data_IF_562924798735
#
_entry.id   IF_562924798735
#
_cell.length_a   1.000
_cell.length_b   1.000
_cell.length_c   1.000
_cell.angle_alpha   90.00
_cell.angle_beta   90.00
_cell.angle_gamma   90.00
#
_symmetry.space_group_name_H-M   'P 1'
#
loop_
_entity.id
_entity.type
_entity.pdbx_description
1 polymer ?
#
# COMPACT_ATOMS: atom_id res chain seq x y z
N UNK A 1 -22.44 -41.43 20.71
CA UNK A 1 -21.90 -39.70 20.64
C UNK A 1 -20.22 -38.72 20.81
N UNK A 2 -19.33 -39.40 20.57
CA UNK A 2 -17.91 -39.11 20.43
C UNK A 2 -17.92 -38.65 19.07
N UNK A 3 -18.39 -38.58 18.03
CA UNK A 3 -18.17 -38.28 16.72
C UNK A 3 -18.83 -36.91 16.64
N UNK A 4 -19.56 -36.47 16.76
CA UNK A 4 -19.97 -35.01 16.88
C UNK A 4 -19.31 -34.00 17.15
N UNK A 5 -18.29 -34.31 18.66
CA UNK A 5 -18.24 -33.60 19.46
C UNK A 5 -16.87 -33.52 18.23
N UNK A 6 -15.71 -34.41 17.89
CA UNK A 6 -14.56 -34.12 17.05
C UNK A 6 -14.91 -33.74 16.56
N UNK A 7 -15.93 -33.65 15.34
CA UNK A 7 -16.49 -32.76 14.37
C UNK A 7 -16.62 -31.31 14.15
N UNK A 8 -17.00 -30.87 15.45
CA UNK A 8 -17.39 -29.92 16.08
C UNK A 8 -15.84 -29.18 16.54
N UNK A 9 -15.36 -29.93 17.01
CA UNK A 9 -13.64 -29.64 17.56
C UNK A 9 -12.83 -29.49 16.27
N UNK A 10 -13.08 -30.54 15.28
CA UNK A 10 -12.31 -30.09 13.98
C UNK A 10 -12.83 -28.49 13.16
N UNK A 11 -13.97 -29.08 13.24
CA UNK A 11 -14.54 -27.42 12.50
C UNK A 11 -14.06 -26.70 13.35
N UNK A 12 -13.91 -26.11 14.79
CA UNK A 12 -13.50 -24.93 15.54
C UNK A 12 -11.75 -24.85 15.39
N UNK A 13 -11.28 -26.00 14.93
CA UNK A 13 -9.47 -25.96 15.10
C UNK A 13 -9.34 -25.69 13.30
N UNK A 14 -10.29 -25.76 12.53
CA UNK A 14 -10.09 -25.03 11.12
C UNK A 14 -10.45 -23.55 11.14
N UNK A 15 -11.37 -23.43 12.38
CA UNK A 15 -11.40 -22.07 12.27
C UNK A 15 -10.00 -20.89 13.44
N UNK A 16 -9.32 -21.45 14.10
CA UNK A 16 -8.22 -21.63 14.56
C UNK A 16 -6.71 -21.57 13.73
N UNK A 17 -6.67 -21.91 12.45
CA UNK A 17 -5.45 -21.71 11.46
C UNK A 17 -5.31 -20.09 11.42
N UNK A 18 -4.28 -20.29 12.68
CA UNK A 18 -3.71 -18.93 12.51
C UNK A 18 -3.99 -17.18 12.46
N UNK A 19 -4.53 -17.15 13.18
CA UNK A 19 -4.33 -15.32 13.66
C UNK A 19 -5.84 -14.77 12.55
N UNK A 20 -6.51 -15.14 12.86
CA UNK A 20 -7.50 -14.64 11.76
C UNK A 20 -8.91 -14.25 13.16
N UNK A 21 -9.35 -13.14 12.92
CA UNK A 21 -10.59 -13.21 13.97
C UNK A 21 -11.59 -14.35 13.73
N UNK A 22 -12.65 -14.91 14.19
CA UNK A 22 -13.77 -15.34 14.25
C UNK A 22 -14.57 -15.55 13.36
N UNK A 23 -14.52 -15.65 12.14
CA UNK A 23 -15.40 -15.45 11.21
C UNK A 23 -15.81 -16.71 10.52
N UNK A 24 -17.67 -16.46 9.81
CA UNK A 24 -17.95 -17.50 9.81
C UNK A 24 -17.81 -17.95 8.13
N UNK A 25 -17.25 -19.60 8.06
CA UNK A 25 -17.14 -20.33 6.71
C UNK A 25 -17.54 -19.71 5.32
N UNK A 26 -16.99 -18.55 4.45
CA UNK A 26 -17.69 -18.22 2.91
C UNK A 26 -18.10 -19.52 2.23
N UNK A 27 -18.99 -18.97 1.66
CA UNK A 27 -19.75 -20.43 0.88
C UNK A 27 -19.35 -20.43 -0.29
N UNK A 28 -18.56 -19.20 -0.38
CA UNK A 28 -18.30 -19.09 -2.09
C UNK A 28 -16.59 -20.48 -2.39
N UNK A 29 -16.74 -21.26 -3.20
CA UNK A 29 -15.56 -22.22 -3.66
C UNK A 29 -14.27 -21.00 -3.74
N UNK A 30 -13.23 -21.13 -3.16
CA UNK A 30 -12.11 -20.64 -2.42
C UNK A 30 -11.35 -20.13 -4.02
N UNK A 31 -11.45 -21.11 -5.15
CA UNK A 31 -10.77 -20.86 -6.73
C UNK A 31 -11.73 -19.45 -7.55
N UNK A 32 -12.74 -19.00 -6.90
CA UNK A 32 -13.90 -18.20 -7.44
C UNK A 32 -13.61 -16.88 -6.87
N UNK A 33 -13.02 -17.12 -5.84
CA UNK A 33 -13.11 -15.66 -4.59
C UNK A 33 -12.31 -14.32 -5.36
N UNK A 34 -11.06 -15.01 -5.77
CA UNK A 34 -9.79 -14.20 -6.76
C UNK A 34 -10.43 -13.63 -8.06
N UNK A 35 -11.36 -14.23 -8.92
CA UNK A 35 -11.45 -13.64 -10.30
C UNK A 35 -13.06 -12.95 -9.77
N UNK A 36 -13.75 -13.57 -9.01
CA UNK A 36 -14.80 -12.26 -8.19
C UNK A 36 -14.17 -11.20 -7.90
N UNK A 37 -13.19 -10.95 -7.02
CA UNK A 37 -12.22 -9.85 -6.62
C UNK A 37 -12.04 -8.45 -7.86
N UNK A 38 -11.71 -9.24 -8.79
CA UNK A 38 -11.08 -8.68 -9.67
C UNK A 38 -12.26 -7.93 -10.42
N UNK A 39 -13.25 -8.94 -11.14
CA UNK A 39 -14.52 -8.18 -11.96
C UNK A 39 -15.52 -7.31 -11.18
N UNK A 40 -15.96 -7.32 -9.30
CA UNK A 40 -16.18 -6.41 -8.56
C UNK A 40 -15.19 -5.27 -8.69
N UNK A 41 -14.04 -5.45 -8.62
CA UNK A 41 -13.37 -4.05 -8.76
C UNK A 41 -13.29 -3.33 -9.79
N UNK A 42 -13.10 -3.99 -10.99
CA UNK A 42 -13.51 -3.53 -12.74
C UNK A 42 -14.99 -2.68 -12.30
N UNK A 43 -16.12 -3.83 -12.13
CA UNK A 43 -17.06 -3.02 -12.64
C UNK A 43 -17.49 -1.84 -11.62
N UNK A 44 -17.23 -1.96 -10.43
CA UNK A 44 -17.59 -0.37 -9.54
C UNK A 44 -16.77 0.28 -9.81
N UNK A 45 -15.13 0.02 -10.13
CA UNK A 45 -14.50 1.38 -10.90
C UNK A 45 -15.41 2.01 -11.87
N UNK A 46 -15.42 1.16 -13.10
CA UNK A 46 -16.66 1.48 -14.40
C UNK A 46 -17.78 2.23 -13.69
N UNK A 47 -18.71 1.94 -13.10
CA UNK A 47 -19.78 2.69 -12.39
C UNK A 47 -19.30 3.88 -11.47
N UNK A 48 -18.57 3.78 -10.61
CA UNK A 48 -18.05 5.02 -10.12
C UNK A 48 -17.28 6.16 -10.62
N UNK A 49 -16.40 5.79 -11.62
CA UNK A 49 -15.97 6.93 -12.64
C UNK A 49 -17.11 7.35 -13.78
N UNK A 50 -18.32 6.24 -14.06
CA UNK A 50 -19.56 7.06 -14.54
C UNK A 50 -19.97 8.12 -14.18
N UNK A 51 -20.73 7.81 -12.54
CA UNK A 51 -21.51 8.98 -11.84
C UNK A 51 -20.37 10.21 -11.43
N UNK A 52 -19.03 9.67 -11.56
CA UNK A 52 -18.18 11.37 -11.15
C UNK A 52 -17.32 11.58 -12.56
N UNK A 53 -18.43 11.19 -13.34
CA UNK A 53 -17.80 11.82 -15.16
C UNK A 53 -18.34 13.06 -15.28
N UNK A 54 -19.04 13.99 -14.50
CA UNK A 54 -19.26 15.26 -14.73
C UNK A 54 -18.21 16.08 -13.70
N UNK A 55 -17.50 15.61 -12.95
CA UNK A 55 -16.47 16.10 -12.06
C UNK A 55 -15.11 15.68 -12.83
N UNK A 56 -14.93 15.06 -13.63
CA UNK A 56 -13.60 14.01 -13.61
C UNK A 56 -13.15 14.41 -15.19
N UNK A 57 -13.98 13.78 -15.97
CA UNK A 57 -13.50 13.52 -17.37
C UNK A 57 -13.39 14.73 -18.13
N UNK A 58 -13.48 16.18 -17.86
CA UNK A 58 -13.11 17.13 -18.59
C UNK A 58 -11.76 17.61 -18.34
N UNK A 59 -11.44 17.07 -17.26
CA UNK A 59 -9.86 17.58 -16.07
C UNK A 59 -8.99 17.00 -16.43
N UNK A 60 -9.49 15.43 -16.74
CA UNK A 60 -8.45 14.22 -17.05
C UNK A 60 -8.20 13.86 -18.69
N UNK A 61 -9.09 14.21 -19.36
CA UNK A 61 -9.08 13.62 -20.39
C UNK A 61 -8.57 14.90 -21.15
N UNK A 62 -8.16 16.17 -20.47
CA UNK A 62 -7.09 16.92 -21.24
C UNK A 62 -5.84 16.81 -21.03
N UNK A 63 -5.17 16.18 -20.14
CA UNK A 63 -3.72 15.34 -20.25
C UNK A 63 -3.60 13.67 -20.40
N UNK A 64 -4.67 13.10 -20.54
CA UNK A 64 -4.45 12.07 -20.72
C UNK A 64 -4.39 11.66 -22.10
N UNK A 65 -3.28 10.34 -22.33
CA UNK A 65 -3.13 10.24 -23.67
C UNK A 65 -4.16 9.18 -24.45
N UNK A 66 -4.54 9.38 -25.77
CA UNK A 66 -5.45 8.79 -26.42
C UNK A 66 -4.95 7.39 -25.92
N UNK A 67 -6.11 6.02 -26.04
CA UNK A 67 -5.35 5.08 -25.16
C UNK A 67 -5.69 4.35 -26.65
N UNK A 68 -5.28 4.18 -28.10
CA UNK A 68 -5.82 4.08 -29.45
C UNK A 68 -5.54 2.76 -29.49
N UNK A 69 -4.45 1.88 -29.08
CA UNK A 69 -3.62 0.67 -28.92
C UNK A 69 -4.22 -0.08 -27.83
N UNK A 70 -5.22 -1.15 -28.46
CA UNK A 70 -5.47 -2.67 -27.20
C UNK A 70 -4.58 -3.10 -26.08
N UNK A 71 -3.37 -2.91 -26.66
CA UNK A 71 -2.13 -3.26 -25.74
C UNK A 71 -1.80 -2.55 -24.72
N UNK A 72 -2.15 -0.85 -24.53
CA UNK A 72 -2.19 -0.63 -23.83
C UNK A 72 -3.63 -0.33 -22.95
N UNK A 73 -4.42 -0.70 -23.34
CA UNK A 73 -5.61 -0.72 -21.76
C UNK A 73 -5.16 -2.53 -21.49
N UNK A 74 -4.98 -3.05 -22.11
CA UNK A 74 -4.11 -4.61 -21.59
C UNK A 74 -3.23 -4.43 -20.52
N UNK A 75 -2.75 -3.89 -20.91
CA UNK A 75 -1.06 -3.11 -19.50
C UNK A 75 -2.00 -2.86 -18.28
N UNK A 76 -2.49 -1.75 -18.75
CA UNK A 76 -3.04 -0.85 -16.89
C UNK A 76 -3.83 -2.04 -16.72
N UNK A 77 -4.83 -2.75 -17.33
CA UNK A 77 -5.96 -3.68 -16.48
C UNK A 77 -5.15 -5.37 -16.12
N UNK A 78 -3.76 -5.07 -16.84
CA UNK A 78 -3.24 -6.33 -16.67
C UNK A 78 -1.97 -5.38 -15.10
N UNK A 79 -1.93 -4.82 -14.91
CA UNK A 79 -1.26 -3.96 -13.92
C UNK A 79 -2.66 -3.54 -12.74
N UNK A 80 -3.55 -3.33 -13.25
CA UNK A 80 -4.75 -3.53 -12.08
C UNK A 80 -4.59 -4.80 -11.63
N UNK A 81 -5.02 -5.96 -12.18
CA UNK A 81 -5.33 -7.28 -11.75
C UNK A 81 -4.15 -8.04 -10.84
N UNK A 82 -2.91 -7.26 -11.28
CA UNK A 82 -2.04 -7.75 -10.23
C UNK A 82 -1.44 -6.95 -9.16
N UNK A 83 -2.12 -5.98 -8.88
CA UNK A 83 -2.39 -5.07 -7.98
C UNK A 83 -2.78 -5.98 -6.73
N UNK A 84 -4.09 -6.40 -7.00
CA UNK A 84 -5.15 -7.59 -6.68
C UNK A 84 -4.62 -8.61 -6.53
N UNK A 85 -4.04 -9.16 -6.94
CA UNK A 85 -3.63 -10.36 -7.23
C UNK A 85 -2.34 -10.31 -5.81
N UNK A 86 -1.28 -9.56 -5.69
CA UNK A 86 -0.27 -8.65 -4.49
C UNK A 86 -1.09 -8.47 -3.14
N UNK A 87 -2.49 -8.41 -3.49
CA UNK A 87 -3.17 -8.05 -1.86
C UNK A 87 -3.56 -9.41 -2.07
N UNK A 88 -4.61 -10.19 -2.55
CA UNK A 88 -5.15 -11.42 -2.71
C UNK A 88 -3.64 -12.63 -1.86
N UNK A 89 -2.76 -13.03 -2.75
CA UNK A 89 -2.10 -13.70 -2.47
C UNK A 89 -1.16 -13.17 -1.28
N UNK A 90 -0.88 -11.84 -1.19
CA UNK A 90 -0.18 -12.05 0.18
C UNK A 90 -0.72 -12.01 1.53
N UNK A 91 -2.24 -12.08 1.71
CA UNK A 91 -2.94 -11.90 2.75
C UNK A 91 -3.28 -10.61 3.42
N UNK A 92 -3.12 -9.93 2.52
CA UNK A 92 -3.71 -7.86 3.22
C UNK A 92 -5.01 -8.28 2.87
N UNK A 93 -5.38 -7.12 3.61
CA UNK A 93 -6.69 -7.04 4.23
C UNK A 93 -7.29 -5.92 3.42
N UNK A 94 -8.81 -5.14 3.62
CA UNK A 94 -9.25 -4.27 2.54
C UNK A 94 -8.84 -3.10 2.97
N UNK A 95 -7.93 -3.04 4.84
CA UNK A 95 -7.04 -1.71 4.98
C UNK A 95 -5.91 -1.70 4.12
N UNK A 96 -5.26 -2.53 4.19
CA UNK A 96 -3.78 -3.03 3.78
C UNK A 96 -4.43 -2.69 2.35
N UNK A 97 -5.49 -2.94 1.59
CA UNK A 97 -5.58 -2.23 -0.03
C UNK A 97 -5.59 -1.13 -0.30
N UNK A 98 -6.43 -0.69 0.50
CA UNK A 98 -6.90 1.16 0.94
C UNK A 98 -5.42 1.44 0.87
N UNK A 99 -4.94 1.38 1.63
CA UNK A 99 -3.76 2.41 2.14
C UNK A 99 -3.04 2.06 1.37
N UNK A 100 -2.63 0.72 0.37
CA UNK A 100 -1.93 0.80 -0.94
C UNK A 100 -2.24 1.26 -1.76
N UNK A 101 -3.44 1.43 -2.19
CA UNK A 101 -4.10 1.85 -3.10
C UNK A 101 -3.43 3.43 -3.14
N UNK A 102 -3.81 4.21 -1.70
CA UNK A 102 -3.72 5.56 -1.59
C UNK A 102 -2.26 5.42 -1.54
N UNK A 103 -1.14 4.78 -1.33
CA UNK A 103 -0.04 5.56 -1.65
C UNK A 103 0.93 4.78 -3.27
N UNK A 104 -0.18 4.20 -4.20
CA UNK A 104 0.36 3.78 -5.50
C UNK A 104 -0.38 4.81 -5.85
N UNK A 105 -1.54 5.38 -6.11
CA UNK A 105 -2.34 6.16 -6.91
C UNK A 105 -2.31 7.52 -6.55
N UNK A 106 -1.65 8.22 -5.33
CA UNK A 106 -1.41 9.37 -4.67
C UNK A 106 -0.61 9.77 -6.00
N UNK A 107 0.62 9.26 -5.96
CA UNK A 107 1.92 10.30 -6.90
C UNK A 107 1.25 10.62 -8.27
N UNK A 108 1.06 9.70 -9.03
CA UNK A 108 0.12 10.33 -10.19
C UNK A 108 -0.61 11.49 -9.92
N UNK A 109 -1.30 10.94 -9.13
CA UNK A 109 -2.64 12.26 -9.48
C UNK A 109 -2.17 13.27 -8.45
N UNK A 110 -1.17 13.66 -7.83
CA UNK A 110 -0.32 14.42 -7.33
C UNK A 110 0.65 15.11 -8.29
N UNK A 111 0.88 14.20 -9.15
CA UNK A 111 1.81 15.27 -10.13
C UNK A 111 0.57 15.81 -11.41
N UNK A 112 -0.20 15.22 -11.26
CA UNK A 112 -1.71 16.13 -12.41
C UNK A 112 -2.44 17.43 -11.50
N UNK A 113 -2.51 17.66 -10.22
CA UNK A 113 -2.77 18.06 -9.55
C UNK A 113 -1.91 19.68 -9.36
N UNK A 114 -0.78 18.98 -9.59
CA UNK A 114 0.41 20.10 -8.67
C UNK A 114 1.11 20.90 -10.16
N UNK A 115 1.02 19.92 -10.95
CA UNK A 115 2.52 20.21 -12.67
C UNK A 115 0.92 20.03 -13.45
N UNK A 116 0.04 19.73 -13.92
CA UNK A 116 -0.75 19.56 -15.00
C UNK A 116 -2.72 20.52 -14.70
N UNK A 117 -2.58 21.31 -13.47
CA UNK A 117 -3.57 21.61 -13.14
C UNK A 117 -4.76 21.33 -12.94
N UNK A 118 -4.97 19.99 -12.52
CA UNK A 118 -6.18 19.17 -12.62
C UNK A 118 -6.67 19.65 -11.38
N UNK A 119 -7.84 19.56 -11.13
CA UNK A 119 -9.08 20.03 -10.36
C UNK A 119 -8.55 19.14 -9.30
N UNK A 120 -8.71 19.67 -7.79
CA UNK A 120 -8.18 19.43 -6.80
C UNK A 120 -9.33 18.31 -6.33
N UNK A 121 -11.00 18.82 -7.10
CA UNK A 121 -11.69 17.71 -7.46
C UNK A 121 -11.75 16.72 -7.83
N UNK A 122 -11.42 16.33 -8.95
CA UNK A 122 -11.16 15.58 -9.87
C UNK A 122 -9.95 14.70 -9.35
N UNK A 123 -9.15 15.16 -8.82
CA UNK A 123 -7.92 14.48 -7.89
C UNK A 123 -8.61 14.12 -6.75
N UNK A 124 -9.61 14.56 -5.71
CA UNK A 124 -9.73 13.64 -4.59
C UNK A 124 -10.74 12.58 -4.75
N UNK A 125 -12.10 13.20 -6.09
CA UNK A 125 -13.06 11.98 -6.39
C UNK A 125 -11.74 10.81 -7.09
N UNK A 126 -11.30 10.62 -8.06
CA UNK A 126 -10.30 9.50 -8.70
C UNK A 126 -9.44 9.05 -7.36
N UNK A 127 -8.86 9.39 -6.07
CA UNK A 127 -8.35 8.85 -5.52
C UNK A 127 -9.10 7.77 -4.42
N UNK A 128 -10.59 8.36 -3.97
CA UNK A 128 -11.60 7.86 -2.79
C UNK A 128 -12.10 7.01 -4.05
N UNK A 129 -12.36 6.83 -5.82
CA UNK A 129 -12.47 5.87 -6.08
C UNK A 129 -11.72 4.20 -6.09
N UNK A 130 -10.54 5.15 -6.39
CA UNK A 130 -9.35 3.61 -6.54
C UNK A 130 -9.45 2.94 -4.96
N UNK A 131 -9.65 3.94 -4.28
CA UNK A 131 -9.64 3.46 -3.29
C UNK A 131 -10.39 2.68 -2.64
N UNK A 132 -11.35 2.97 -3.26
CA UNK A 132 -13.05 2.08 -2.58
C UNK A 132 -13.64 0.86 -3.42
N UNK A 133 -12.60 1.10 -4.57
CA UNK A 133 -13.09 0.23 -5.95
C UNK A 133 -11.86 -0.95 -5.61
N UNK A 134 -10.97 -0.95 -4.78
CA UNK A 134 -10.22 -1.80 -3.74
C UNK A 134 -10.30 -1.77 -2.88
N UNK A 135 -11.12 -1.24 -2.09
CA UNK A 135 -11.49 -1.82 -0.23
C UNK A 135 -12.83 -2.78 -0.28
N UNK A 136 -13.69 -1.74 -0.96
CA UNK A 136 -14.93 -3.12 -1.17
C UNK A 136 -15.15 -4.53 -1.36
N UNK A 137 -14.04 -5.04 -2.87
CA UNK A 137 -14.53 -6.01 -2.79
C UNK A 137 -13.46 -7.06 -2.37
N UNK A 138 -12.20 -6.52 -1.58
CA UNK A 138 -11.84 -7.43 -0.77
C UNK A 138 -12.60 -7.49 0.91
N UNK A 139 -13.28 -6.28 1.69
CA UNK A 139 -13.84 -6.27 2.75
C UNK A 139 -15.18 -7.43 2.64
N UNK A 140 -15.72 -7.13 1.40
CA UNK A 140 -16.88 -8.36 0.83
C UNK A 140 -16.29 -9.72 1.02
N UNK A 141 -15.22 -9.75 0.42
CA UNK A 141 -14.84 -11.38 -0.02
C UNK A 141 -14.23 -11.91 1.20
N UNK A 142 -12.93 -11.14 1.84
CA UNK A 142 -12.08 -11.15 2.65
C UNK A 142 -12.43 -10.92 4.21
N UNK A 143 -12.06 -11.45 5.44
CA UNK A 143 -12.55 -10.74 6.52
C UNK A 143 -11.22 -9.39 6.58
N UNK A 144 -11.01 -9.00 7.55
CA UNK A 144 -10.02 -8.11 8.55
C UNK A 144 -8.88 -9.29 9.08
N UNK A 145 -7.53 -8.55 9.24
CA UNK A 145 -6.36 -9.41 9.42
C UNK A 145 -6.62 -8.78 10.88
N UNK A 146 -6.20 -9.48 11.99
CA UNK A 146 -6.28 -9.61 12.99
C UNK A 146 -5.12 -7.79 13.23
N UNK A 147 -4.16 -7.56 12.56
CA UNK A 147 -3.47 -6.43 12.97
C UNK A 147 -4.76 -4.54 13.01
N UNK A 148 -5.83 -5.10 11.80
CA UNK A 148 -6.72 -3.85 11.90
C UNK A 148 -8.17 -4.71 12.79
N UNK A 149 -8.32 -5.18 13.47
CA UNK A 149 -9.02 -6.03 14.00
C UNK A 149 -9.59 -5.85 15.37
N UNK A 150 -8.26 -5.29 15.94
CA UNK A 150 -7.93 -4.27 16.98
C UNK A 150 -8.34 -3.66 17.37
N UNK A 151 -9.40 -3.24 18.91
CA UNK A 151 -10.36 -2.52 19.33
C UNK A 151 -10.20 -2.20 20.97
N UNK A 152 -10.67 -1.08 21.44
CA UNK A 152 -10.67 -1.04 22.77
C UNK A 152 -11.93 -2.05 23.36
N UNK A 153 -13.17 -2.36 23.17
CA UNK A 153 -13.73 -3.09 23.17
C UNK A 153 -13.42 -4.27 24.26
N UNK A 154 -14.36 -4.50 25.31
CA UNK A 154 -13.98 -5.99 25.59
C UNK A 154 -14.15 -7.33 24.85
N UNK A 155 -14.86 -7.11 23.64
CA UNK A 155 -15.38 -8.53 23.55
C UNK A 155 -14.48 -8.09 21.81
N UNK A 156 -12.73 -7.23 21.87
CA UNK A 156 -12.83 -7.24 20.62
C UNK A 156 -11.71 -8.80 20.44
N UNK A 157 -11.02 -8.88 19.35
CA UNK A 157 -9.98 -10.40 19.40
C UNK A 157 -9.25 -9.87 20.02
N UNK A 158 -8.00 -11.06 20.50
CA UNK A 158 -7.20 -10.49 21.35
C UNK A 158 -5.53 -10.37 20.39
N UNK A 159 -5.20 -9.32 20.54
CA UNK A 159 -4.57 -9.05 19.19
C UNK A 159 -2.83 -8.65 20.32
N UNK A 160 -1.72 -8.83 19.92
CA UNK A 160 -0.34 -8.33 20.28
C UNK A 160 -0.35 -7.09 19.83
N UNK A 161 0.19 -6.45 20.89
CA UNK A 161 0.94 -5.11 21.60
C UNK A 161 -0.47 -4.02 21.39
N UNK A 162 -1.74 -4.61 21.68
CA UNK A 162 -3.37 -3.95 21.09
C UNK A 162 -3.04 -2.14 21.62
N UNK A 163 -2.61 -2.09 22.71
CA UNK A 163 -2.02 -0.99 23.75
C UNK A 163 -1.35 0.07 22.69
N UNK A 164 -0.37 -0.34 22.50
CA UNK A 164 0.38 0.17 21.19
C UNK A 164 -0.16 0.94 19.66
N UNK A 165 -1.48 0.11 19.02
CA UNK A 165 -1.97 0.26 17.67
C UNK A 165 -3.34 0.84 17.99
N UNK A 166 -3.35 1.24 19.43
CA UNK A 166 -4.88 1.44 19.67
C UNK A 166 -4.62 3.14 20.35
N UNK A 167 -3.38 3.28 21.05
CA UNK A 167 -3.12 4.60 21.61
C UNK A 167 -3.10 5.20 20.60
N UNK A 168 -3.60 6.87 20.69
CA UNK A 168 -3.71 7.78 19.67
C UNK A 168 -2.45 8.70 19.75
N UNK A 169 -1.77 9.07 21.02
CA UNK A 169 -0.32 9.63 20.74
C UNK A 169 0.73 8.35 20.08
N UNK A 170 0.63 7.58 20.17
CA UNK A 170 1.57 6.39 19.09
C UNK A 170 1.13 6.72 17.63
N UNK A 171 0.09 6.49 17.47
CA UNK A 171 -0.67 6.74 16.04
C UNK A 171 -0.44 7.62 15.57
N UNK A 172 -0.75 9.05 16.11
CA UNK A 172 -0.43 10.66 15.78
C UNK A 172 1.37 10.46 15.24
N UNK A 173 2.45 10.22 15.98
CA UNK A 173 3.49 10.27 16.30
C UNK A 173 4.25 9.37 15.09
N UNK A 174 3.66 8.30 14.98
CA UNK A 174 4.36 7.49 13.73
C UNK A 174 3.38 7.81 12.38
N UNK A 175 2.36 8.51 12.62
CA UNK A 175 2.03 9.33 11.23
C UNK A 175 2.62 10.65 10.84
N UNK A 176 3.08 11.28 11.77
CA UNK A 176 3.86 12.76 11.53
C UNK A 176 5.10 11.84 11.05
N UNK A 177 5.78 10.95 12.00
CA UNK A 177 7.01 10.94 10.92
C UNK A 177 6.64 9.94 9.85
N UNK A 178 6.09 8.99 9.34
CA UNK A 178 5.97 8.94 8.01
C UNK A 178 5.87 10.32 6.98
N UNK A 179 4.46 10.73 7.72
CA UNK A 179 4.57 12.28 6.10
C UNK A 179 5.34 12.73 5.79
N UNK A 180 6.18 13.51 7.26
CA UNK A 180 7.21 13.66 7.23
C UNK A 180 8.57 13.51 6.31
N UNK A 181 9.00 12.18 6.56
CA UNK A 181 9.84 11.59 5.20
C UNK A 181 9.56 11.88 4.29
N UNK A 182 8.13 11.43 4.12
CA UNK A 182 7.37 11.63 2.51
C UNK A 182 7.78 13.19 2.27
N UNK A 183 7.54 14.05 2.97
CA UNK A 183 7.35 15.55 2.87
C UNK A 183 9.14 15.85 2.40
N UNK A 184 10.70 15.60 3.50
CA UNK A 184 11.76 15.76 3.76
C UNK A 184 12.15 15.26 2.24
N UNK A 185 11.52 13.85 1.70
CA UNK A 185 12.09 13.21 0.21
C UNK A 185 12.03 13.99 -1.01
N UNK A 186 10.31 14.64 -1.02
CA UNK A 186 9.82 15.35 -1.99
C UNK A 186 10.61 16.25 -2.18
N UNK A 187 10.58 17.31 -0.89
CA UNK A 187 11.49 18.61 -1.18
C UNK A 187 12.90 18.54 -1.53
N UNK A 188 14.01 17.40 -0.69
CA UNK A 188 15.05 17.15 -1.04
C UNK A 188 14.75 16.83 -2.72
N UNK A 189 14.05 16.05 -2.86
CA UNK A 189 14.08 16.05 -5.00
C UNK A 189 13.81 17.14 -5.49
N UNK A 190 12.37 18.26 -5.27
CA UNK A 190 12.50 19.83 -5.95
C UNK A 190 13.92 20.52 -5.47
N UNK A 191 14.53 20.79 -4.51
CA UNK A 191 15.67 21.30 -4.63
C UNK A 191 16.82 21.40 -5.46
N UNK A 192 16.70 19.45 -5.75
CA UNK A 192 18.11 19.03 -5.92
C UNK A 192 18.29 18.72 -7.43
N UNK A 193 16.92 17.62 -8.03
CA UNK A 193 17.13 17.55 -9.31
C UNK A 193 15.62 17.57 -10.09
N UNK A 194 14.52 17.26 -9.15
CA UNK A 194 13.49 16.79 -9.94
C UNK A 194 12.95 18.09 -10.69
N UNK A 195 12.99 19.47 -10.78
CA UNK A 195 12.46 20.00 -11.67
C UNK A 195 13.25 20.27 -12.78
N UNK A 196 14.39 20.03 -12.85
CA UNK A 196 14.91 19.66 -14.55
C UNK A 196 14.52 18.78 -14.88
N UNK A 197 14.20 17.43 -14.44
CA UNK A 197 13.67 16.35 -15.24
C UNK A 197 12.33 16.61 -15.46
N UNK A 198 11.52 17.28 -14.49
CA UNK A 198 10.07 17.52 -14.80
C UNK A 198 10.15 18.23 -16.18
N UNK A 199 10.82 19.55 -16.19
CA UNK A 199 10.97 19.96 -17.53
C UNK A 199 11.58 19.35 -18.94
N UNK A 200 12.39 18.55 -18.51
CA UNK A 200 12.96 18.60 -19.65
C UNK A 200 12.62 16.81 -20.02
N UNK A 201 11.35 16.00 -19.32
CA UNK A 201 10.85 14.99 -19.68
C UNK A 201 9.76 14.97 -19.92
N UNK A 202 8.57 15.66 -19.07
CA UNK A 202 7.37 15.82 -19.20
C UNK A 202 6.71 17.25 -20.21
N UNK A 203 5.91 16.99 -21.25
CA UNK A 203 5.89 17.92 -22.14
C UNK A 203 4.40 18.11 -21.66
N UNK A 204 3.55 19.73 -21.79
CA UNK A 204 2.57 19.87 -21.17
C UNK A 204 2.21 20.21 -20.05
N UNK A 205 3.30 20.34 -19.17
CA UNK A 205 3.03 21.01 -17.77
C UNK A 205 2.80 21.91 -17.99
N UNK A 206 1.57 23.14 -17.26
CA UNK A 206 1.22 23.58 -17.05
C UNK A 206 1.55 25.26 -16.46
N UNK A 207 2.11 24.69 -15.54
CA UNK A 207 3.04 25.52 -14.23
C UNK A 207 3.80 24.58 -13.34
N UNK A 208 5.24 24.98 -13.33
CA UNK A 208 6.35 24.62 -12.49
C UNK A 208 6.14 24.97 -10.79
N UNK A 209 5.37 26.19 -10.65
CA UNK A 209 5.58 26.67 -9.58
C UNK A 209 5.45 25.54 -7.90
N UNK A 210 4.93 24.70 -8.30
CA UNK A 210 4.72 23.61 -7.17
C UNK A 210 5.94 22.82 -6.51
N UNK A 211 7.10 23.21 -7.98
CA UNK A 211 7.91 22.13 -7.37
C UNK A 211 8.83 23.40 -7.13
N UNK A 212 8.63 24.89 -7.12
CA UNK A 212 9.27 25.71 -6.31
C UNK A 212 8.95 25.88 -4.98
N UNK A 213 8.23 25.02 -3.67
CA UNK A 213 7.90 25.00 -2.59
C UNK A 213 8.55 26.00 -1.49
N UNK A 214 8.15 27.23 -0.99
CA UNK A 214 8.77 28.21 -0.63
C UNK A 214 9.08 27.49 1.27
N UNK A 215 8.20 26.68 0.98
CA UNK A 215 8.73 25.29 2.82
C UNK A 215 7.92 24.29 2.70
N UNK A 216 8.54 23.52 4.03
CA UNK A 216 7.99 22.29 3.68
C UNK A 216 6.49 22.20 4.55
N UNK A 217 6.23 23.25 4.64
CA UNK A 217 4.87 23.14 5.12
C UNK A 217 3.57 23.14 4.19
N UNK A 218 3.58 23.59 3.01
CA UNK A 218 3.42 23.40 1.60
C UNK A 218 2.92 21.96 1.38
N UNK A 219 4.25 21.18 1.61
CA UNK A 219 3.96 19.49 1.20
C UNK A 219 3.61 19.03 1.94
N UNK A 220 3.62 19.17 3.52
CA UNK A 220 3.36 18.41 4.68
C UNK A 220 2.20 18.01 4.69
N UNK A 221 0.40 18.71 4.75
CA UNK A 221 -0.50 18.41 4.44
C UNK A 221 -0.97 17.18 3.32
N UNK A 222 -0.25 17.08 2.25
CA UNK A 222 -0.42 15.61 1.57
C UNK A 222 0.54 14.85 1.49
N UNK A 223 1.41 14.76 2.19
CA UNK A 223 2.37 13.50 2.75
C UNK A 223 1.29 12.89 3.85
N UNK A 224 1.32 14.10 4.51
CA UNK A 224 0.77 13.29 6.09
C UNK A 224 -0.67 12.66 5.68
N UNK A 225 -1.15 12.58 4.54
CA UNK A 225 -2.07 11.19 4.09
C UNK A 225 -1.44 10.19 3.76
N UNK A 226 -0.57 10.57 2.88
CA UNK A 226 0.86 8.88 2.70
C UNK A 226 1.45 8.63 3.95
N UNK A 227 1.66 9.34 4.66
CA UNK A 227 2.14 8.90 5.87
C UNK A 227 1.02 8.29 6.86
N UNK A 228 -0.64 8.08 6.68
CA UNK A 228 -1.26 7.48 7.58
C UNK A 228 -1.42 5.96 6.76
N UNK A 229 -1.59 6.52 5.59
CA UNK A 229 -1.82 5.00 4.85
C UNK A 229 -0.81 4.20 4.79
N UNK A 230 0.92 4.77 4.86
CA UNK A 230 2.13 4.33 5.58
C UNK A 230 2.46 3.45 6.63
N UNK A 231 1.15 4.07 7.63
CA UNK A 231 1.43 3.55 8.76
C UNK A 231 0.86 2.31 9.35
N UNK A 232 -0.43 2.64 8.25
CA UNK A 232 -1.81 1.70 8.27
C UNK A 232 -1.38 0.68 7.89
N UNK A 233 -0.08 0.63 6.79
CA UNK A 233 0.40 -0.81 5.89
C UNK A 233 1.42 -1.33 6.20
N UNK A 234 2.45 -0.61 6.70
CA UNK A 234 3.45 -0.81 7.36
C UNK A 234 3.59 -1.64 9.00
N UNK A 235 2.98 -0.15 9.47
CA UNK A 235 3.70 -0.38 10.63
C UNK A 235 2.45 -1.05 12.07
N UNK A 236 1.57 -0.71 11.35
CA UNK A 236 0.20 -1.69 12.00
C UNK A 236 0.65 -3.23 12.21
N UNK A 237 0.98 -3.75 10.79
CA UNK A 237 0.80 -5.26 10.91
C UNK A 237 2.49 -5.85 11.13
N UNK A 238 3.58 -4.90 11.04
CA UNK A 238 4.88 -5.31 12.07
C UNK A 238 4.87 -5.35 13.64
N UNK A 239 4.26 -4.54 14.38
CA UNK A 239 4.21 -3.84 15.16
C UNK A 239 3.25 -5.66 15.78
N UNK A 240 2.41 -6.17 15.48
CA UNK A 240 0.96 -7.13 15.62
C UNK A 240 1.87 -8.34 15.44
N UNK A 241 2.80 -8.55 14.86
CA UNK A 241 3.06 -10.01 14.37
C UNK A 241 3.75 -10.81 15.46
N UNK A 242 2.87 -11.77 15.50
CA UNK A 242 3.59 -13.07 16.48
C UNK A 242 4.94 -13.20 16.12
N UNK A 243 5.68 -13.87 17.30
CA UNK A 243 6.68 -14.84 17.15
C UNK A 243 6.05 -16.32 16.56
N UNK A 244 7.40 -16.58 15.29
CA UNK A 244 6.79 -17.89 14.88
C UNK A 244 8.20 -19.07 15.72
N UNK A 245 8.01 -20.21 15.40
CA UNK A 245 8.75 -21.47 15.46
C UNK A 245 9.81 -21.04 15.26
N UNK A 246 10.40 -20.37 14.14
CA UNK A 246 11.51 -19.97 13.30
C UNK A 246 12.25 -19.45 14.92
N UNK A 247 11.24 -17.87 14.87
CA UNK A 247 12.14 -17.27 15.62
C UNK A 247 12.60 -17.73 16.61
N UNK A 248 12.28 -18.59 17.79
CA UNK A 248 12.87 -19.30 18.71
C UNK A 248 13.85 -20.12 18.15
N UNK A 249 13.92 -20.69 16.96
CA UNK A 249 15.18 -21.41 16.61
C UNK A 249 16.20 -19.75 16.40
N UNK A 250 16.20 -19.09 15.86
CA UNK A 250 16.71 -17.81 14.94
C UNK A 250 17.77 -17.45 16.98
N UNK A 251 16.31 -17.62 17.82
CA UNK A 251 17.23 -16.53 19.15
C UNK A 251 17.93 -17.46 19.80
N UNK A 252 18.08 -19.27 19.78
CA UNK A 252 18.57 -20.11 20.23
C UNK A 252 20.27 -20.46 19.52
N UNK A 253 20.10 -19.69 18.58
CA UNK A 253 21.61 -19.71 17.36
C UNK A 253 22.35 -19.50 18.51
N UNK A 254 23.66 -20.10 18.20
CA UNK A 254 24.78 -19.97 18.94
C UNK A 254 26.01 -20.33 17.91
N UNK A 255 26.14 -18.94 17.65
CA UNK A 255 27.42 -18.74 16.32
C UNK A 255 28.82 -19.43 16.66
N UNK A 256 28.96 -20.31 17.99
CA UNK A 256 30.69 -20.97 18.35
C UNK A 256 30.02 -22.27 18.20
N UNK A 257 29.14 -23.11 17.97
CA UNK A 257 28.74 -24.31 17.55
C UNK A 257 28.10 -24.43 15.86
N UNK A 258 27.89 -23.27 15.46
CA UNK A 258 27.35 -22.95 14.07
C UNK A 258 28.46 -23.59 13.53
N UNK A 259 27.91 -24.18 12.24
CA UNK A 259 28.59 -24.16 10.49
C UNK A 259 28.51 -23.03 10.27
N UNK A 260 29.33 -22.93 9.24
CA UNK A 260 29.64 -21.62 8.39
C UNK A 260 28.54 -21.07 7.39
N UNK A 261 27.64 -22.28 6.97
CA UNK A 261 26.29 -22.18 6.26
C UNK A 261 25.43 -21.77 6.98
N UNK A 262 25.06 -22.20 8.60
CA UNK A 262 23.85 -21.49 9.31
C UNK A 262 24.68 -20.81 9.80
N UNK A 263 25.83 -19.79 9.92
CA UNK A 263 26.17 -18.25 9.99
C UNK A 263 25.79 -17.55 9.25
N UNK A 264 25.99 -18.32 7.58
CA UNK A 264 26.03 -17.57 6.37
C UNK A 264 24.45 -16.82 6.22
N UNK A 265 23.66 -18.26 6.37
CA UNK A 265 21.94 -17.35 6.46
C UNK A 265 21.34 -17.18 7.68
N UNK A 266 22.27 -17.01 9.03
CA UNK A 266 21.59 -15.93 10.14
C UNK A 266 21.64 -14.59 9.74
N UNK A 267 22.73 -14.55 9.39
CA UNK A 267 23.71 -13.44 8.88
C UNK A 267 22.65 -12.42 7.81
N UNK A 268 22.70 -13.59 6.96
CA UNK A 268 21.51 -12.71 5.35
C UNK A 268 19.91 -12.82 5.60
N UNK A 269 19.45 -13.62 6.33
CA UNK A 269 18.42 -13.75 6.87
C UNK A 269 17.06 -14.30 7.33
N UNK A 270 18.18 -14.20 8.78
CA UNK A 270 18.16 -14.18 10.40
C UNK A 270 16.99 -13.44 10.75
N UNK A 271 16.32 -13.17 9.47
CA UNK A 271 15.49 -11.81 10.79
C UNK A 271 14.36 -12.48 11.39
N UNK A 272 13.81 -11.58 12.25
CA UNK A 272 12.51 -12.07 13.19
C UNK A 272 11.07 -11.58 12.42
N UNK A 273 10.49 -12.74 12.64
CA UNK A 273 8.93 -12.54 12.08
C UNK A 273 8.37 -11.58 12.02
N UNK A 274 8.99 -10.02 12.60
CA UNK A 274 8.38 -8.62 12.90
C UNK A 274 9.19 -8.21 11.51
N UNK A 275 10.20 -8.55 11.63
CA UNK A 275 11.25 -7.71 10.11
C UNK A 275 10.81 -8.56 9.00
N UNK A 276 10.52 -10.01 8.96
CA UNK A 276 9.91 -10.20 7.89
C UNK A 276 8.57 -9.38 6.84
N UNK A 277 7.84 -9.77 8.18
CA UNK A 277 6.91 -8.52 7.62
C UNK A 277 6.65 -7.21 7.20
N UNK A 278 7.67 -6.47 8.12
CA UNK A 278 8.37 -5.35 7.72
C UNK A 278 8.85 -5.48 6.35
N UNK A 279 9.98 -6.02 5.81
CA UNK A 279 10.45 -6.22 5.15
C UNK A 279 9.37 -6.54 3.57
N UNK A 280 8.78 -7.36 3.82
CA UNK A 280 7.43 -7.89 2.54
C UNK A 280 6.50 -6.69 2.31
N UNK A 281 6.49 -5.74 3.20
CA UNK A 281 5.25 -4.82 3.34
C UNK A 281 6.32 -3.97 2.34
N UNK A 282 7.39 -3.41 2.60
CA UNK A 282 7.89 -2.14 2.27
C UNK A 282 8.34 -2.28 0.99
N UNK A 283 8.57 -3.86 0.25
CA UNK A 283 9.47 -4.32 -0.76
C UNK A 283 7.98 -3.99 -1.38
N UNK A 284 6.37 -4.55 -1.06
CA UNK A 284 5.55 -4.29 -1.61
C UNK A 284 5.32 -3.23 -1.76
N UNK A 285 5.49 -2.04 -1.05
CA UNK A 285 5.00 -0.59 -1.31
C UNK A 285 5.76 -0.21 -2.40
N UNK A 286 7.06 -0.35 -2.25
CA UNK A 286 7.76 0.12 -3.63
C UNK A 286 7.97 -0.47 -4.72
N UNK A 287 7.23 -1.81 -4.58
CA UNK A 287 6.97 -2.21 -6.15
C UNK A 287 5.72 -1.31 -6.61
N UNK A 288 4.56 -1.47 -5.78
CA UNK A 288 3.21 -1.56 -6.27
C UNK A 288 3.24 0.60 -6.67
N UNK A 289 4.20 1.27 -5.91
CA UNK A 289 3.85 2.50 -5.94
C UNK A 289 4.90 2.90 -7.22
N UNK A 290 6.06 2.30 -7.02
CA UNK A 290 6.87 2.09 -8.29
C UNK A 290 6.01 2.05 -9.83
N UNK A 291 5.90 1.00 -10.10
CA UNK A 291 5.22 0.32 -11.36
C UNK A 291 4.28 1.28 -11.50
N UNK A 292 3.20 1.12 -10.62
CA UNK A 292 1.96 2.10 -10.75
C UNK A 292 2.74 3.57 -11.02
N UNK A 293 2.91 4.26 -10.28
CA UNK A 293 3.55 5.65 -10.97
C UNK A 293 4.19 5.49 -11.94
N UNK A 294 4.81 4.66 -12.57
CA UNK A 294 6.02 4.67 -13.77
C UNK A 294 4.81 4.30 -14.75
N UNK A 295 3.74 3.35 -14.78
CA UNK A 295 2.31 2.90 -15.96
C UNK A 295 1.72 3.91 -15.94
N UNK A 296 0.76 4.86 -14.50
CA UNK A 296 0.40 5.94 -15.23
C UNK A 296 0.70 7.06 -15.57
N UNK A 297 1.91 7.02 -15.14
CA UNK A 297 2.54 8.93 -15.60
C UNK A 297 2.98 8.16 -17.22
N UNK A 298 3.66 7.36 -17.36
CA UNK A 298 4.18 6.76 -18.26
C UNK A 298 2.86 6.39 -20.10
N UNK A 299 1.77 5.75 -19.57
CA UNK A 299 1.32 4.91 -20.19
C UNK A 299 -0.24 6.12 -20.40
N UNK A 300 -0.46 6.88 -19.35
CA UNK A 300 -1.87 7.53 -19.47
C UNK A 300 -2.00 9.01 -19.61
N UNK A 301 -0.58 9.71 -19.43
CA UNK A 301 0.01 11.33 -19.27
C UNK A 301 0.33 11.02 -20.79
N UNK A 302 0.10 12.37 -21.35
CA UNK A 302 0.45 12.80 -22.75
C UNK A 302 1.82 13.46 -22.87
N UNK A 303 2.48 13.11 -23.78
CA UNK A 303 3.90 13.93 -23.35
C UNK A 303 4.89 13.69 -22.52
N UNK A 304 4.68 12.25 -21.49
CA UNK A 304 5.90 11.88 -20.43
C UNK A 304 6.68 11.08 -21.56
N UNK A 305 8.03 11.05 -21.55
CA UNK A 305 8.88 10.47 -21.86
C UNK A 305 9.36 9.23 -20.49
N UNK A 306 9.84 8.08 -20.52
CA UNK A 306 10.00 6.83 -20.09
C UNK A 306 11.31 7.78 -18.81
N UNK A 307 12.32 8.32 -19.35
CA UNK A 307 13.45 8.71 -18.30
C UNK A 307 12.72 9.50 -17.37
N UNK A 308 11.99 10.28 -17.70
CA UNK A 308 11.22 11.31 -16.63
C UNK A 308 10.13 10.61 -15.49
N UNK A 309 9.53 9.35 -16.07
CA UNK A 309 8.60 8.85 -15.69
C UNK A 309 9.42 7.63 -14.59
N UNK A 310 10.52 7.22 -14.84
CA UNK A 310 11.58 6.55 -14.21
C UNK A 310 11.74 6.78 -12.68
N UNK A 311 12.50 8.68 -13.22
CA UNK A 311 12.71 9.27 -12.36
C UNK A 311 12.00 9.66 -11.23
N UNK A 312 11.17 10.45 -11.65
CA UNK A 312 9.26 10.22 -10.68
C UNK A 312 9.09 9.49 -9.93
N UNK A 313 8.68 8.31 -10.55
CA UNK A 313 8.26 7.29 -9.79
C UNK A 313 9.87 6.75 -8.60
N UNK A 314 10.74 7.02 -8.67
CA UNK A 314 12.30 7.22 -8.10
C UNK A 314 11.95 7.38 -6.82
N UNK A 315 11.14 8.78 -6.93
CA UNK A 315 11.23 9.63 -5.60
C UNK A 315 10.38 9.02 -4.48
N UNK A 316 8.93 8.71 -5.23
CA UNK A 316 8.37 8.12 -4.23
C UNK A 316 9.07 6.40 -3.76
N UNK A 317 9.25 5.99 -4.77
CA UNK A 317 10.00 4.61 -4.48
C UNK A 317 11.11 4.70 -3.02
N UNK A 318 12.24 5.72 -3.25
CA UNK A 318 12.99 5.81 -2.17
C UNK A 318 12.03 6.41 -1.01
N UNK A 319 10.76 7.55 -0.95
CA UNK A 319 10.07 7.77 0.07
C UNK A 319 9.63 6.78 0.77
N UNK A 320 8.78 5.19 0.43
CA UNK A 320 8.12 4.63 0.64
C UNK A 320 10.00 3.54 1.38
N UNK A 321 11.05 3.75 1.04
CA UNK A 321 11.68 2.47 1.01
C UNK A 321 12.11 3.15 2.91
N UNK A 322 12.60 4.58 3.00
CA UNK A 322 12.82 5.18 4.16
C UNK A 322 11.95 5.11 5.07
N UNK A 323 10.98 5.45 4.43
CA UNK A 323 9.11 5.26 5.62
C UNK A 323 9.48 3.77 6.22
N UNK A 324 9.63 2.94 5.19
CA UNK A 324 9.74 1.23 5.66
C UNK A 324 10.89 0.61 6.60
N UNK A 325 11.87 1.83 6.64
CA UNK A 325 13.36 1.32 7.31
C UNK A 325 12.65 1.85 8.59
N UNK A 326 12.02 2.99 8.74
CA UNK A 326 11.99 3.94 10.22
C UNK A 326 10.92 3.58 10.88
N UNK A 327 9.87 3.25 10.14
CA UNK A 327 8.63 2.36 10.57
C UNK A 327 9.42 1.01 11.48
N UNK A 328 9.75 0.30 10.30
CA UNK A 328 10.48 -0.59 10.85
C UNK A 328 11.15 -0.47 12.16
N UNK A 329 12.30 0.16 12.58
CA UNK A 329 12.97 0.73 13.41
C UNK A 329 12.35 0.60 14.68
N UNK A 330 11.04 1.97 14.60
CA UNK A 330 10.29 2.29 15.37
C UNK A 330 9.38 1.06 16.31
N UNK A 331 9.14 -0.27 14.72
CA UNK A 331 8.25 -1.10 15.57
C UNK A 331 8.69 -2.45 16.24
N UNK A 332 9.95 -2.72 15.75
CA UNK A 332 10.87 -3.43 16.38
C UNK A 332 11.28 -3.28 17.45
N UNK A 333 10.95 -2.11 18.79
CA UNK A 333 11.06 -1.87 19.57
C UNK A 333 10.09 -2.26 20.69
#
# INVERSE_FOLDING_TARGET
MSTSRAKRANKATAVLVQGDALIRPSKIPAVLRFPLVVTLSLTLSALLYSFAADYTSGDLARVSRTLDQWRQVGVLVGWRTFELGLGWFGNYDGYDLASLSLLSHGPPLYLLGSFYEVSLRSVIFSLVIDTLTTYIPFRLLRPLSLAHSASTSKHSVAVRNKDIITSYTIQTYTTILAGAIYAVTLFTSYTTFLPVYLVTYFDGIRSIAAAHPNSLVTIFPTTFILGLAAKSFIFTPTVTAAPTAEDAKYAAFHPETATLGETFWYNVWGFSSRQKVMIKRTATLMLVTGVNTFVQTFVTIEGVEATGAVVYSGVWVAAAMITGITLGVVGDV
#
